data_IF_896285263611
#
_entry.id   IF_896285263611
#
_cell.length_a   1.000
_cell.length_b   1.000
_cell.length_c   1.000
_cell.angle_alpha   90.00
_cell.angle_beta   90.00
_cell.angle_gamma   90.00
#
_symmetry.space_group_name_H-M   'P 1'
#
loop_
_entity.id
_entity.type
_entity.pdbx_description
1 polymer ?
#
# COMPACT_ATOMS: atom_id res chain seq x y z
N UNK A 1 -61.17 -10.72 -37.53
CA UNK A 1 -60.22 -9.99 -37.19
C UNK A 1 -59.41 -10.00 -36.13
N UNK A 2 -58.07 -10.24 -36.31
CA UNK A 2 -56.94 -10.41 -35.65
C UNK A 2 -56.95 -9.22 -34.44
N UNK A 3 -56.65 -9.14 -33.18
CA UNK A 3 -56.27 -8.93 -32.10
C UNK A 3 -54.65 -9.07 -31.51
N UNK A 4 -53.56 -9.14 -32.02
CA UNK A 4 -52.40 -9.20 -31.87
C UNK A 4 -51.78 -8.69 -30.47
N UNK A 5 -51.68 -9.11 -29.00
CA UNK A 5 -51.22 -8.87 -28.07
C UNK A 5 -49.85 -9.19 -27.93
N UNK A 6 -48.84 -8.12 -27.75
CA UNK A 6 -47.48 -8.16 -28.17
C UNK A 6 -47.12 -8.26 -26.28
N UNK A 7 -46.82 -8.98 -26.01
CA UNK A 7 -46.30 -8.72 -24.51
C UNK A 7 -44.21 -8.64 -24.56
N UNK A 8 -44.46 -7.46 -24.37
CA UNK A 8 -43.44 -6.93 -24.28
C UNK A 8 -42.71 -7.36 -22.50
N UNK A 9 -41.65 -8.47 -23.11
CA UNK A 9 -40.98 -8.84 -21.51
C UNK A 9 -39.65 -7.93 -21.23
N UNK A 10 -39.81 -6.99 -20.30
CA UNK A 10 -39.25 -6.01 -20.15
C UNK A 10 -37.87 -6.73 -18.84
N UNK A 11 -37.19 -7.16 -19.31
CA UNK A 11 -35.93 -8.17 -18.57
C UNK A 11 -34.62 -7.15 -17.96
N UNK A 12 -35.12 -6.52 -16.96
CA UNK A 12 -34.34 -5.64 -15.98
C UNK A 12 -33.80 -6.46 -15.21
N UNK A 13 -32.36 -7.09 -15.95
CA UNK A 13 -31.02 -7.74 -14.96
C UNK A 13 -30.80 -6.34 -14.37
N UNK A 14 -31.16 -6.34 -13.06
CA UNK A 14 -30.74 -5.97 -12.09
C UNK A 14 -29.74 -6.99 -11.55
N UNK A 15 -28.41 -6.28 -11.88
CA UNK A 15 -26.89 -7.02 -11.44
C UNK A 15 -26.56 -6.02 -10.23
N UNK A 16 -27.41 -6.26 -9.17
CA UNK A 16 -26.59 -6.06 -8.23
C UNK A 16 -25.74 -6.77 -7.58
N UNK A 17 -24.61 -6.02 -8.24
CA UNK A 17 -23.02 -5.75 -7.79
C UNK A 17 -22.68 -5.14 -6.38
N UNK A 18 -22.83 -7.12 -5.81
CA UNK A 18 -22.35 -7.35 -4.78
C UNK A 18 -21.34 -6.92 -4.57
N UNK A 19 -21.02 -5.45 -4.68
CA UNK A 19 -19.43 -4.95 -4.14
C UNK A 19 -19.39 -5.61 -2.52
N UNK A 20 -18.72 -6.46 -2.40
CA UNK A 20 -18.18 -6.67 -1.34
C UNK A 20 -17.00 -5.18 -0.61
N UNK A 21 -18.15 -4.79 0.10
CA UNK A 21 -17.15 -3.73 0.69
C UNK A 21 -15.91 -4.39 1.25
N UNK A 22 -14.66 -4.54 0.80
CA UNK A 22 -13.56 -4.72 0.92
C UNK A 22 -12.95 -3.71 2.25
N UNK A 23 -13.91 -4.11 3.81
CA UNK A 23 -13.51 -3.04 4.74
C UNK A 23 -12.35 -2.85 4.75
N UNK A 24 -12.06 -1.65 3.90
CA UNK A 24 -10.64 -1.00 4.83
C UNK A 24 -10.13 -0.97 6.27
N UNK A 25 -8.92 -1.39 5.85
CA UNK A 25 -8.57 -1.13 7.42
C UNK A 25 -9.22 -0.05 8.29
N UNK A 26 -9.78 0.41 9.19
CA UNK A 26 -9.78 1.38 10.13
C UNK A 26 -8.58 1.67 10.77
N UNK A 27 -7.55 2.75 10.24
CA UNK A 27 -6.78 3.22 11.23
C UNK A 27 -6.82 4.16 11.59
N UNK A 28 -7.21 3.87 12.81
CA UNK A 28 -7.78 5.61 14.14
C UNK A 28 -6.14 6.07 14.37
N UNK A 29 -6.30 7.13 14.58
CA UNK A 29 -5.15 7.94 14.94
C UNK A 29 -5.11 7.82 16.28
N UNK A 30 -4.17 7.88 16.98
CA UNK A 30 -2.78 8.27 17.83
C UNK A 30 -1.87 9.61 17.88
N UNK A 31 -2.09 10.65 17.35
CA UNK A 31 -1.22 11.53 16.73
C UNK A 31 -0.90 12.82 18.30
N UNK A 32 0.02 12.18 19.15
CA UNK A 32 0.60 13.39 20.15
C UNK A 32 1.04 14.54 19.26
N UNK A 33 1.37 15.38 20.42
CA UNK A 33 1.49 17.09 19.95
C UNK A 33 2.87 17.20 19.00
N UNK A 34 4.14 16.31 19.36
CA UNK A 34 5.21 16.44 18.58
C UNK A 34 5.46 15.78 17.06
N UNK A 35 4.09 14.71 16.96
CA UNK A 35 3.87 13.88 15.74
C UNK A 35 3.30 15.06 14.71
N UNK A 36 2.27 16.11 15.64
CA UNK A 36 1.59 17.10 14.95
C UNK A 36 2.23 18.10 14.40
N UNK A 37 2.96 18.62 15.16
CA UNK A 37 3.76 19.67 15.05
C UNK A 37 4.93 19.50 14.12
N UNK A 38 5.60 17.92 13.96
CA UNK A 38 6.68 17.80 12.95
C UNK A 38 5.94 17.58 11.47
N UNK A 39 4.80 17.40 11.23
CA UNK A 39 4.67 16.99 10.15
C UNK A 39 3.12 17.68 9.63
N UNK A 40 2.43 18.78 10.35
CA UNK A 40 1.48 19.60 10.12
C UNK A 40 2.21 20.76 8.81
N UNK A 41 0.95 21.34 7.76
CA UNK A 41 2.17 21.77 6.42
C UNK A 41 3.11 21.01 6.07
N UNK A 42 3.05 19.64 5.82
CA UNK A 42 4.26 19.42 5.25
C UNK A 42 3.46 18.30 4.77
N UNK A 43 4.48 18.14 3.85
CA UNK A 43 4.44 16.23 2.60
C UNK A 43 5.81 15.63 2.67
N UNK A 44 5.46 14.90 3.15
CA UNK A 44 6.79 13.82 3.22
C UNK A 44 7.14 12.76 2.78
N UNK A 45 8.00 12.73 2.00
CA UNK A 45 7.83 11.20 1.17
C UNK A 45 9.05 10.42 1.76
N UNK A 46 8.79 9.13 2.13
CA UNK A 46 9.93 7.93 2.53
C UNK A 46 9.66 6.85 1.71
N UNK A 47 10.76 5.87 2.04
CA UNK A 47 10.52 4.38 1.22
C UNK A 47 10.96 3.57 2.88
N UNK A 48 9.63 3.47 3.56
CA UNK A 48 9.48 2.65 4.83
C UNK A 48 10.48 1.19 4.59
N UNK A 49 11.03 0.93 5.45
CA UNK A 49 12.09 -0.19 5.20
C UNK A 49 10.80 -1.46 5.48
N UNK A 50 10.26 -1.37 6.13
CA UNK A 50 9.02 -2.53 6.94
C UNK A 50 7.84 -2.98 5.39
N UNK A 51 7.16 -1.58 4.96
CA UNK A 51 6.54 -1.46 3.65
C UNK A 51 7.36 -2.16 2.62
N UNK A 52 8.46 -1.76 2.61
CA UNK A 52 9.61 -2.66 1.54
C UNK A 52 9.67 -4.02 1.59
N UNK A 53 9.63 -4.32 2.54
CA UNK A 53 9.41 -5.75 3.08
C UNK A 53 8.35 -6.29 2.73
N UNK A 54 7.41 -6.12 3.20
CA UNK A 54 6.19 -6.60 2.70
C UNK A 54 5.91 -6.72 0.72
N UNK A 55 6.37 -5.88 0.22
CA UNK A 55 6.40 -6.03 -0.91
C UNK A 55 7.75 -6.54 -1.75
N UNK A 56 8.95 -7.17 -1.06
CA UNK A 56 9.98 -8.09 -1.04
C UNK A 56 9.34 -9.58 -0.94
N UNK A 57 8.12 -9.50 0.56
CA UNK A 57 7.70 -10.82 0.14
C UNK A 57 6.80 -11.15 -0.53
N UNK A 58 6.02 -10.33 -0.94
CA UNK A 58 4.86 -10.44 -1.84
C UNK A 58 5.65 -10.37 -3.39
N UNK A 59 6.63 -9.77 -3.86
CA UNK A 59 7.16 -10.40 -5.23
C UNK A 59 8.11 -12.05 -5.23
N UNK A 60 7.70 -12.56 -4.07
CA UNK A 60 8.51 -14.20 -4.30
C UNK A 60 7.08 -14.94 -4.09
N UNK A 61 5.97 -14.63 -4.05
CA UNK A 61 4.54 -14.99 -4.16
C UNK A 61 4.30 -15.42 -5.65
N UNK A 62 3.91 -16.60 -5.93
CA UNK A 62 3.16 -16.84 -7.40
C UNK A 62 1.99 -16.20 -7.84
N UNK A 63 0.98 -15.07 -7.39
CA UNK A 63 0.53 -14.65 -7.53
C UNK A 63 1.36 -13.14 -8.33
N UNK A 64 2.20 -12.63 -7.56
CA UNK A 64 3.05 -11.34 -8.16
C UNK A 64 3.95 -11.74 -9.46
N UNK A 65 4.19 -13.14 -8.94
CA UNK A 65 5.57 -13.81 -10.28
C UNK A 65 4.20 -13.75 -11.24
N UNK A 66 3.18 -14.13 -11.75
CA UNK A 66 2.64 -14.07 -12.42
C UNK A 66 1.74 -12.78 -13.09
N UNK A 67 1.28 -12.23 -11.99
CA UNK A 67 0.71 -10.61 -12.27
C UNK A 67 1.56 -9.92 -12.19
N UNK A 68 2.18 -9.31 -13.77
CA UNK A 68 2.87 -7.92 -13.71
C UNK A 68 2.18 -6.50 -13.53
N UNK A 69 1.06 -6.14 -12.75
CA UNK A 69 0.31 -5.67 -12.54
C UNK A 69 0.63 -5.16 -11.01
N UNK A 70 1.22 -6.31 -9.70
CA UNK A 70 1.12 -6.01 -8.72
C UNK A 70 2.59 -5.62 -8.24
N UNK A 71 3.95 -6.26 -8.92
CA UNK A 71 5.12 -5.98 -9.20
C UNK A 71 5.55 -5.11 -10.27
N UNK A 72 6.66 -4.54 -9.72
CA UNK A 72 7.00 -4.00 -11.34
C UNK A 72 8.69 -4.92 -11.49
N UNK A 73 8.29 -5.72 -12.25
CA UNK A 73 9.40 -7.07 -12.37
C UNK A 73 10.48 -6.48 -13.56
N UNK A 74 10.50 -5.18 -13.82
CA UNK A 74 11.26 -4.85 -15.30
C UNK A 74 12.20 -3.76 -14.86
N UNK A 75 12.83 -3.84 -13.65
CA UNK A 75 13.51 -3.12 -12.81
C UNK A 75 14.91 -3.74 -12.72
N UNK A 76 15.75 -3.06 -12.68
CA UNK A 76 17.18 -3.53 -12.25
C UNK A 76 16.92 -4.02 -10.69
N UNK A 77 16.25 -2.85 -9.65
CA UNK A 77 16.17 -3.39 -8.57
C UNK A 77 15.39 -4.58 -8.15
N UNK A 78 14.24 -5.06 -9.06
CA UNK A 78 13.43 -6.31 -8.98
C UNK A 78 14.60 -7.74 -9.28
N UNK A 79 15.47 -7.69 -10.39
CA UNK A 79 16.11 -8.20 -10.69
C UNK A 79 17.27 -8.91 -9.55
N UNK A 80 17.94 -7.56 -8.50
CA UNK A 80 18.53 -7.76 -7.58
C UNK A 80 17.95 -8.06 -6.53
N UNK A 81 16.54 -7.87 -6.18
CA UNK A 81 15.87 -8.89 -5.10
C UNK A 81 15.66 -9.66 -5.43
N UNK A 82 15.19 -10.04 -6.18
CA UNK A 82 15.20 -11.80 -6.98
C UNK A 82 16.70 -12.73 -6.87
N UNK A 83 17.75 -12.20 -6.91
CA UNK A 83 19.12 -12.66 -6.90
C UNK A 83 19.13 -12.50 -5.56
N UNK A 84 19.10 -12.07 -4.21
CA UNK A 84 19.33 -11.76 -3.39
C UNK A 84 17.96 -12.80 -2.29
N UNK A 85 16.74 -12.89 -2.60
CA UNK A 85 15.82 -13.24 -2.09
C UNK A 85 15.19 -14.49 -2.79
N UNK A 86 15.64 -14.57 -3.75
CA UNK A 86 14.81 -15.78 -4.67
C UNK A 86 14.92 -17.03 -3.73
N UNK A 87 16.24 -17.50 -2.94
CA UNK A 87 16.57 -18.44 -2.65
C UNK A 87 15.39 -18.81 -1.50
N UNK A 88 14.87 -18.04 -0.40
CA UNK A 88 13.96 -17.50 0.52
C UNK A 88 12.13 -18.19 -0.35
N UNK A 89 12.09 -18.16 -1.24
CA UNK A 89 10.68 -18.35 -1.99
C UNK A 89 10.18 -19.57 -1.41
N UNK A 90 10.47 -20.54 -0.68
CA UNK A 90 10.03 -21.89 0.44
C UNK A 90 10.08 -21.11 1.42
N UNK A 91 10.70 -19.77 1.91
CA UNK A 91 10.36 -19.74 3.47
C UNK A 91 9.19 -19.95 3.95
N UNK A 92 8.71 -20.26 5.01
CA UNK A 92 7.36 -20.69 5.62
C UNK A 92 6.48 -19.56 5.75
N UNK A 93 7.19 -17.90 6.04
CA UNK A 93 6.32 -16.64 5.95
C UNK A 93 6.25 -16.44 4.43
N UNK A 94 6.61 -16.64 3.36
CA UNK A 94 6.20 -16.68 1.88
C UNK A 94 5.15 -17.60 1.65
N UNK A 95 5.22 -19.03 2.24
CA UNK A 95 4.51 -19.85 1.48
C UNK A 95 3.25 -19.76 2.50
N UNK A 96 3.07 -18.89 3.39
CA UNK A 96 1.71 -18.64 4.35
C UNK A 96 1.44 -17.35 3.67
N UNK A 97 2.08 -16.40 3.23
CA UNK A 97 1.18 -15.30 2.23
C UNK A 97 1.08 -15.88 0.69
N UNK A 98 1.34 -16.66 0.38
CA UNK A 98 1.26 -17.48 -1.05
C UNK A 98 -0.25 -18.45 -0.94
N UNK A 99 -0.11 -18.84 0.09
CA UNK A 99 -1.52 -19.91 0.49
C UNK A 99 -2.62 -18.90 0.81
N UNK A 100 -2.43 -17.86 1.45
CA UNK A 100 -3.85 -17.11 1.46
C UNK A 100 -4.04 -16.08 0.51
N UNK A 101 -2.99 -15.33 -0.34
CA UNK A 101 -3.84 -14.56 -1.60
C UNK A 101 -3.91 -15.65 -2.60
N UNK A 102 -3.38 -16.94 -2.44
CA UNK A 102 -4.09 -17.83 -3.48
C UNK A 102 -5.45 -18.08 -3.49
N UNK A 103 -5.77 -18.25 -2.22
CA UNK A 103 -7.53 -18.10 -1.57
C UNK A 103 -7.97 -16.92 -1.75
N UNK A 104 -7.53 -15.96 -2.01
CA UNK A 104 -7.79 -14.63 -1.96
C UNK A 104 -7.41 -13.55 -2.22
N UNK A 105 -7.30 -13.53 -4.08
CA UNK A 105 -6.33 -12.50 -4.17
C UNK A 105 -6.69 -11.12 -4.30
N UNK A 106 -7.59 -10.93 -4.06
CA UNK A 106 -8.31 -9.37 -3.48
C UNK A 106 -7.71 -8.46 -1.88
N UNK A 107 -7.25 -9.76 -1.50
CA UNK A 107 -6.29 -9.26 -0.10
C UNK A 107 -5.11 -8.79 -0.07
N UNK A 108 -4.54 -8.82 -1.60
CA UNK A 108 -3.32 -7.68 -1.66
C UNK A 108 -2.99 -6.78 -0.87
N UNK A 109 -4.61 -5.70 -1.63
CA UNK A 109 -4.89 -4.35 -1.45
C UNK A 109 -4.54 -3.94 0.20
N UNK A 110 -5.54 -5.06 1.37
CA UNK A 110 -5.48 -4.80 2.12
C UNK A 110 -4.19 -5.12 2.83
N UNK A 111 -3.64 -6.65 2.16
CA UNK A 111 -1.42 -6.66 2.96
C UNK A 111 -0.78 -5.25 2.53
N UNK A 112 -0.89 -4.50 1.73
CA UNK A 112 -0.61 -3.58 1.09
C UNK A 112 -0.79 -2.23 2.35
N UNK A 113 -2.26 -1.82 2.61
CA UNK A 113 -2.54 -1.10 3.32
C UNK A 113 -2.30 -1.27 4.81
N UNK A 114 -2.26 -2.54 5.09
CA UNK A 114 -1.96 -2.65 6.96
C UNK A 114 -0.28 -2.46 6.87
N UNK A 115 0.58 -2.86 6.15
CA UNK A 115 1.81 -2.65 6.53
C UNK A 115 2.72 -1.35 6.63
N UNK A 116 1.39 -0.06 6.42
CA UNK A 116 2.36 1.24 6.52
C UNK A 116 1.62 1.46 8.05
N UNK A 117 0.70 1.14 8.98
CA UNK A 117 0.13 1.03 10.09
C UNK A 117 1.69 0.29 10.95
N UNK A 118 2.26 -0.30 10.42
CA UNK A 118 3.65 -0.57 11.23
C UNK A 118 4.65 -0.16 11.25
N UNK A 119 5.83 -0.58 11.99
CA UNK A 119 7.30 -0.22 11.75
C UNK A 119 8.32 -0.72 12.26
N UNK A 120 9.16 -1.15 11.75
CA UNK A 120 10.57 -1.93 12.47
C UNK A 120 11.14 -1.67 13.57
N UNK A 121 10.90 -2.06 14.66
CA UNK A 121 11.64 -0.88 15.96
C UNK A 121 13.21 -1.79 15.84
N UNK A 122 14.48 -2.23 15.28
CA UNK A 122 14.96 -2.96 16.04
C UNK A 122 14.32 -4.16 14.50
N UNK A 123 14.53 -5.81 15.50
CA UNK A 123 14.55 -6.78 14.65
C UNK A 123 12.58 -7.17 15.29
N UNK A 124 11.97 -6.15 15.45
CA UNK A 124 10.39 -6.29 15.98
C UNK A 124 9.04 -5.00 15.00
N UNK A 125 8.55 -6.13 14.16
CA UNK A 125 7.34 -5.34 13.66
C UNK A 125 6.82 -4.35 15.10
N UNK A 126 6.29 -3.48 15.09
CA UNK A 126 4.85 -2.91 16.41
C UNK A 126 4.20 -1.77 15.18
N UNK A 127 3.24 -1.68 16.16
CA UNK A 127 2.26 -0.68 15.64
C UNK A 127 3.14 0.81 15.54
N UNK A 128 2.96 1.28 14.79
CA UNK A 128 3.53 2.51 14.90
C UNK A 128 2.57 3.59 15.94
N UNK A 129 3.21 4.08 16.94
CA UNK A 129 2.41 4.77 18.05
C UNK A 129 1.50 5.92 17.66
N UNK A 130 1.89 6.45 16.64
CA UNK A 130 0.47 7.28 15.79
C UNK A 130 -0.52 6.53 15.24
N UNK A 131 -0.72 5.51 15.25
CA UNK A 131 -2.04 5.00 14.38
C UNK A 131 -2.21 4.09 16.07
N UNK A 132 -3.99 3.44 15.61
CA UNK A 132 -4.29 2.20 16.16
C UNK A 132 -5.10 1.45 15.18
N UNK A 133 -4.98 0.48 14.68
CA UNK A 133 -5.82 -0.68 14.50
C UNK A 133 -6.38 -1.47 15.20
N UNK A 134 -7.99 -1.81 14.80
CA UNK A 134 -8.32 -2.67 15.34
C UNK A 134 -7.71 -4.41 14.96
N UNK A 135 -7.21 -4.58 16.20
CA UNK A 135 -6.58 -6.06 16.03
C UNK A 135 -7.38 -6.94 16.38
N UNK A 136 -8.73 -7.18 16.41
CA UNK A 136 -9.22 -7.78 16.95
C UNK A 136 -10.12 -8.28 15.30
N UNK A 137 -9.70 -7.43 14.28
CA UNK A 137 -10.42 -7.78 13.22
C UNK A 137 -9.20 -8.79 12.23
N UNK A 138 -7.93 -8.94 12.24
CA UNK A 138 -6.80 -9.11 11.96
C UNK A 138 -5.78 -10.18 12.27
N UNK A 139 -5.55 -11.20 11.17
CA UNK A 139 -4.56 -11.97 10.59
C UNK A 139 -3.42 -10.92 10.85
N UNK A 140 -3.48 -9.65 10.33
CA UNK A 140 -2.06 -8.92 10.48
C UNK A 140 -1.21 -8.97 11.77
N UNK A 141 -1.17 -9.37 12.92
CA UNK A 141 -0.72 -10.27 13.82
C UNK A 141 0.28 -11.08 13.64
N UNK A 142 -0.50 -12.31 13.01
CA UNK A 142 0.04 -12.83 12.13
C UNK A 142 1.14 -12.79 11.00
N UNK A 143 0.81 -12.18 10.03
CA UNK A 143 1.92 -11.35 9.17
C UNK A 143 2.60 -10.37 9.78
N UNK A 144 2.85 -9.85 10.97
CA UNK A 144 3.88 -9.03 11.32
C UNK A 144 4.85 -9.93 11.78
N UNK A 145 4.45 -11.23 12.45
CA UNK A 145 5.63 -12.29 13.24
C UNK A 145 5.93 -12.66 11.90
N UNK A 146 5.36 -12.86 11.03
CA UNK A 146 6.13 -13.38 9.53
C UNK A 146 6.54 -12.77 8.66
N UNK A 147 6.44 -11.53 9.02
CA UNK A 147 7.45 -10.21 8.52
C UNK A 147 9.04 -10.30 9.21
N UNK A 148 8.48 -10.08 10.66
CA UNK A 148 9.85 -10.38 11.26
C UNK A 148 10.79 -11.61 11.54
N UNK A 149 10.17 -12.80 11.08
CA UNK A 149 10.92 -13.67 10.62
C UNK A 149 11.59 -13.94 9.08
N UNK A 150 10.84 -13.41 8.76
CA UNK A 150 11.31 -13.10 7.08
C UNK A 150 12.15 -12.06 7.21
N UNK A 151 12.52 -10.84 7.37
CA UNK A 151 13.52 -9.90 7.42
C UNK A 151 14.49 -10.19 8.21
N UNK A 152 14.77 -11.00 9.77
CA UNK A 152 15.70 -11.62 9.91
C UNK A 152 16.15 -12.72 9.10
N UNK A 153 15.75 -13.89 8.56
CA UNK A 153 16.16 -14.92 8.17
C UNK A 153 16.80 -14.65 6.53
N UNK A 154 15.97 -13.57 6.08
CA UNK A 154 16.38 -13.14 4.51
C UNK A 154 17.72 -12.00 4.76
N UNK A 155 18.00 -11.42 6.00
CA UNK A 155 19.09 -10.44 5.89
C UNK A 155 18.04 -9.17 5.17
N UNK A 156 17.16 -9.09 5.34
CA UNK A 156 16.05 -7.98 4.79
C UNK A 156 17.39 -6.61 4.81
N UNK A 157 17.19 -6.21 6.08
CA UNK A 157 17.92 -4.94 6.40
C UNK A 157 19.14 -4.90 5.59
N UNK A 158 20.26 -6.02 5.18
CA UNK A 158 21.28 -5.49 4.68
C UNK A 158 20.84 -4.92 3.43
N UNK A 159 19.61 -6.28 2.76
CA UNK A 159 19.45 -5.19 1.17
C UNK A 159 19.25 -4.27 0.97
N UNK A 160 18.29 -4.11 2.06
CA UNK A 160 17.95 -2.55 2.24
C UNK A 160 18.51 -1.08 2.32
N UNK A 161 19.51 -1.40 3.24
CA UNK A 161 20.66 -0.25 3.51
C UNK A 161 21.94 0.02 2.24
N UNK A 162 21.57 -1.71 1.22
CA UNK A 162 22.71 -1.04 0.09
C UNK A 162 22.20 -0.19 -1.10
N UNK A 163 20.40 -0.18 -1.08
CA UNK A 163 20.17 0.58 -2.07
C UNK A 163 19.88 1.72 -1.51
N UNK A 164 19.76 2.15 -0.17
CA UNK A 164 19.84 3.62 0.37
C UNK A 164 19.54 4.72 -0.18
N UNK A 165 20.95 4.80 -2.03
CA UNK A 165 20.91 5.85 -2.45
C UNK A 165 19.91 5.29 -3.57
N UNK A 166 19.74 4.69 -4.31
CA UNK A 166 18.09 4.61 -4.79
C UNK A 166 17.08 5.38 -4.14
N UNK A 167 16.55 4.59 -2.63
CA UNK A 167 15.85 5.35 -2.00
C UNK A 167 15.48 6.67 -1.42
N UNK A 168 17.24 7.70 -1.40
CA UNK A 168 17.19 8.77 -1.64
C UNK A 168 16.49 9.80 -2.34
N UNK A 169 17.23 9.07 -3.43
CA UNK A 169 16.94 9.80 -5.33
C UNK A 169 15.26 9.83 -5.55
N UNK A 170 14.68 8.56 -4.78
CA UNK A 170 12.99 8.18 -5.27
C UNK A 170 12.16 9.46 -4.15
N UNK A 171 13.03 9.54 -3.23
CA UNK A 171 12.60 10.77 -2.20
C UNK A 171 12.74 11.96 -2.39
N UNK A 172 13.69 12.10 -3.05
CA UNK A 172 14.14 13.63 -3.72
C UNK A 172 12.91 13.86 -4.70
N UNK A 173 13.32 12.97 -5.87
CA UNK A 173 12.46 13.10 -6.72
C UNK A 173 10.87 13.30 -6.29
N UNK A 174 10.01 12.50 -5.35
CA UNK A 174 8.39 12.70 -4.81
C UNK A 174 8.50 14.26 -4.24
N UNK A 175 9.85 14.44 -3.73
CA UNK A 175 9.85 16.05 -2.82
C UNK A 175 9.30 17.27 -3.90
N UNK A 176 10.27 16.80 -4.56
CA UNK A 176 10.45 17.99 -6.21
C UNK A 176 9.37 18.22 -6.86
N UNK A 177 8.50 17.43 -6.81
CA UNK A 177 7.27 17.11 -7.73
C UNK A 177 5.88 17.14 -7.18
N UNK A 178 6.02 17.45 -5.69
CA UNK A 178 4.76 17.81 -5.10
C UNK A 178 4.92 18.74 -3.68
N UNK A 179 4.05 19.69 -3.76
CA UNK A 179 3.94 20.97 -2.85
C UNK A 179 2.92 20.12 -2.06
N UNK A 180 3.00 20.44 -0.17
CA UNK A 180 1.89 21.02 0.16
C UNK A 180 0.96 21.57 -0.44
N UNK A 181 0.99 22.96 -0.89
CA UNK A 181 0.02 23.54 -1.20
C UNK A 181 -1.24 23.12 -2.64
N UNK A 182 -0.33 22.10 -3.29
CA UNK A 182 -1.29 21.67 -4.18
C UNK A 182 -2.06 20.80 -3.72
N UNK A 183 -1.48 19.97 -2.69
CA UNK A 183 -1.74 18.52 -2.46
C UNK A 183 -3.56 19.32 -1.46
N UNK A 184 -3.34 20.45 -0.79
CA UNK A 184 -4.17 20.93 -0.12
C UNK A 184 -5.73 21.16 -1.35
N UNK A 185 -5.18 22.00 -2.42
CA UNK A 185 -6.01 22.12 -3.35
C UNK A 185 -7.14 21.01 -3.66
N UNK A 186 -6.20 19.59 -3.66
CA UNK A 186 -7.17 18.51 -3.99
C UNK A 186 -7.89 17.81 -2.26
N UNK A 187 -7.21 17.96 -1.45
CA UNK A 187 -8.43 17.90 -0.02
C UNK A 187 -7.75 19.07 0.85
N UNK A 188 -8.65 20.29 1.11
CA UNK A 188 -8.57 20.94 1.80
C UNK A 188 -8.70 20.62 3.24
N UNK A 189 -9.14 19.24 3.59
CA UNK A 189 -9.28 19.24 5.15
C UNK A 189 -7.87 18.29 6.03
N UNK A 190 -6.97 18.03 4.71
CA UNK A 190 -5.99 17.33 5.75
C UNK A 190 -4.50 18.42 5.94
N UNK A 191 -3.99 18.13 7.10
CA UNK A 191 -3.40 18.66 7.35
C UNK A 191 -1.59 18.31 7.75
N UNK A 192 -1.53 17.46 6.77
CA UNK A 192 0.14 16.64 6.68
C UNK A 192 -0.54 15.65 5.75
N UNK A 193 0.74 15.27 4.60
CA UNK A 193 0.70 14.24 3.08
C UNK A 193 1.82 13.54 4.12
N UNK A 194 1.62 12.27 3.82
CA UNK A 194 2.90 10.85 3.86
C UNK A 194 2.71 10.61 2.92
N UNK A 195 4.03 10.70 1.50
CA UNK A 195 4.34 10.08 0.75
C UNK A 195 4.79 8.51 0.53
N UNK A 196 4.35 7.17 0.46
CA UNK A 196 4.72 5.96 0.37
C UNK A 196 5.28 5.44 -0.91
N UNK A 197 7.03 5.14 -0.95
CA UNK A 197 7.67 4.99 -1.75
C UNK A 197 7.73 3.78 -2.40
N UNK A 198 7.99 2.83 -2.93
CA UNK A 198 8.61 1.00 -2.87
C UNK A 198 9.13 1.30 -4.38
N UNK A 199 10.00 0.65 -5.24
CA UNK A 199 10.87 0.82 -6.40
C UNK A 199 10.18 -0.44 -6.54
N UNK A 200 9.42 -1.34 -6.11
CA UNK A 200 8.31 -2.64 -6.69
C UNK A 200 7.21 -2.03 -6.71
N UNK A 201 6.98 -0.79 -6.36
CA UNK A 201 5.51 -0.57 -6.76
C UNK A 201 5.07 -0.49 -8.25
N UNK A 202 4.02 -0.97 -9.07
CA UNK A 202 3.75 -0.73 -10.53
C UNK A 202 1.96 -0.21 -10.43
N UNK A 203 0.81 -0.98 -10.24
CA UNK A 203 0.02 -0.87 -10.33
C UNK A 203 -1.30 -0.45 -9.09
N UNK A 204 -0.29 -0.64 -7.70
CA UNK A 204 -1.26 0.36 -6.87
C UNK A 204 -1.07 1.24 -6.93
N UNK A 205 -1.93 1.65 -6.59
CA UNK A 205 -1.86 3.55 -6.44
C UNK A 205 -3.40 3.61 -5.17
N UNK A 206 -3.27 4.67 -4.51
CA UNK A 206 -4.26 4.80 -3.58
C UNK A 206 -4.04 5.48 -2.39
N UNK A 207 -4.93 6.18 -1.60
CA UNK A 207 -5.19 6.94 -0.29
C UNK A 207 -5.05 6.35 0.66
N UNK A 208 -5.25 6.97 1.94
CA UNK A 208 -5.20 6.31 2.88
C UNK A 208 -5.70 7.50 4.38
N UNK A 209 -6.76 8.09 4.30
CA UNK A 209 -7.11 9.53 5.10
C UNK A 209 -7.06 8.65 7.09
N UNK A 210 -6.43 9.23 7.78
CA UNK A 210 -6.32 8.96 9.03
C UNK A 210 -6.63 10.36 9.49
N UNK A 211 -8.00 10.32 10.31
CA UNK A 211 -8.27 11.63 10.80
C UNK A 211 -8.36 11.25 12.42
N UNK A 212 -8.18 12.54 12.78
CA UNK A 212 -7.97 12.78 14.21
C UNK A 212 -8.67 13.55 14.92
N UNK A 213 -8.51 13.95 16.55
CA UNK A 213 -9.63 15.48 16.93
C UNK A 213 -9.51 16.40 16.55
N UNK A 214 -7.84 16.47 16.28
CA UNK A 214 -7.42 18.34 15.72
C UNK A 214 -6.60 18.11 14.61
N UNK A 215 -6.11 17.07 14.05
CA UNK A 215 -5.61 16.74 12.80
C UNK A 215 -5.96 15.50 12.03
N UNK A 216 -5.57 15.29 10.96
CA UNK A 216 -5.78 15.02 9.57
C UNK A 216 -4.40 14.35 8.80
N UNK A 217 -4.64 13.31 8.87
CA UNK A 217 -3.11 13.00 7.20
C UNK A 217 -3.71 12.19 6.67
N UNK A 218 -2.95 12.48 4.93
CA UNK A 218 -3.31 11.68 4.19
C UNK A 218 -2.23 11.09 3.81
N UNK A 219 -2.29 9.64 3.80
CA UNK A 219 -1.54 8.91 3.40
C UNK A 219 -1.28 8.52 1.95
N UNK A 220 -0.51 8.35 0.93
CA UNK A 220 -0.51 8.56 -0.51
C UNK A 220 0.09 7.27 -0.88
N UNK A 221 -0.63 6.09 -1.93
CA UNK A 221 0.71 5.45 -2.22
C UNK A 221 0.82 5.87 -3.41
N UNK A 222 1.60 6.25 -4.01
CA UNK A 222 1.77 6.94 -5.54
C UNK A 222 2.06 5.96 -6.71
N UNK A 223 1.12 5.94 -7.74
CA UNK A 223 1.48 4.89 -8.79
C UNK A 223 3.38 5.52 -9.81
N UNK A 224 3.74 4.55 -10.09
CA UNK A 224 5.11 4.47 -9.88
C UNK A 224 4.98 4.20 -11.78
N UNK A 225 5.56 4.84 -12.38
CA UNK A 225 6.13 4.82 -13.93
C UNK A 225 7.33 3.93 -13.90
N UNK A 226 7.47 3.35 -15.24
CA UNK A 226 9.11 2.18 -15.34
C UNK A 226 10.24 2.89 -15.50
N UNK A 227 10.14 4.29 -15.63
CA UNK A 227 11.40 5.16 -15.67
C UNK A 227 11.31 6.08 -14.68
N UNK A 228 10.44 5.90 -13.09
CA UNK A 228 10.53 6.72 -12.34
C UNK A 228 10.11 8.50 -12.33
N UNK A 229 9.77 8.56 -13.83
CA UNK A 229 9.24 10.32 -14.05
C UNK A 229 7.81 10.37 -13.84
N UNK A 230 6.94 9.92 -13.39
CA UNK A 230 5.49 10.31 -12.94
C UNK A 230 5.65 9.27 -11.63
N UNK A 231 5.19 10.03 -10.83
CA UNK A 231 3.99 9.98 -9.27
C UNK A 231 2.67 10.48 -9.76
N UNK A 232 1.90 9.59 -9.81
CA UNK A 232 0.58 9.65 -10.14
C UNK A 232 -0.42 10.06 -9.07
N UNK A 233 0.18 10.91 -8.18
CA UNK A 233 -0.59 11.55 -6.68
C UNK A 233 -2.21 11.93 -7.27
N UNK A 234 -1.84 12.48 -8.02
CA UNK A 234 -3.31 13.35 -8.50
C UNK A 234 -4.23 12.41 -8.83
N UNK A 235 -4.40 11.11 -9.22
CA UNK A 235 -4.73 10.00 -9.45
C UNK A 235 -5.25 8.97 -8.53
N UNK A 236 -4.31 9.40 -7.95
CA UNK A 236 -4.17 8.43 -6.32
C UNK A 236 -5.64 8.98 -5.24
N UNK A 237 -5.28 10.22 -5.20
CA UNK A 237 -6.44 11.25 -4.51
C UNK A 237 -7.53 11.45 -5.41
N UNK A 238 -7.71 11.34 -6.97
CA UNK A 238 -9.18 11.68 -7.39
C UNK A 238 -9.47 10.34 -7.42
N UNK A 239 -9.36 9.18 -7.78
CA UNK A 239 -9.73 7.86 -7.21
C UNK A 239 -10.40 7.23 -6.57
N UNK A 240 -10.26 7.54 -5.47
CA UNK A 240 -10.58 7.63 -4.50
C UNK A 240 -12.82 8.17 -3.96
N UNK A 241 -12.39 9.52 -4.46
CA UNK A 241 -13.76 10.09 -4.58
C UNK A 241 -14.85 9.96 -5.62
N UNK A 242 -14.45 8.84 -6.22
CA UNK A 242 -15.40 8.05 -7.39
C UNK A 242 -16.18 7.25 -6.73
N UNK A 243 -15.41 6.60 -5.49
CA UNK A 243 -16.23 5.51 -4.66
C UNK A 243 -16.97 5.80 -3.93
N UNK A 244 -17.23 6.92 -3.25
CA UNK A 244 -17.81 7.14 -2.54
C UNK A 244 -19.77 7.89 -3.07
#
# INVERSE_FOLDING_TARGET
MKRTFTLATLCIIAAASLFTSCKSYDVASRFNSKYVIASSGKMNAEVPENFELGYAMLALTNLAQKDTAIVDQNTAYYHDLMTWMGKYKNHKSVELLNATLSRNPKLVKSYLDGLYAFQMNGNRFSLKSSYRIDLNRVDFKRFAILLEKFHKDSRFHEFYVQHNGLYADMIQKANNLYSFNEAKTVNGTVKGYQVILSPLTKGYAGTMEIKGHAYSELIIFPRMSVNGRYYAMKEAIAGNRSAE
#
